data_IF_797230174795
#
_entry.id   IF_797230174795
#
_cell.length_a   1.000
_cell.length_b   1.000
_cell.length_c   1.000
_cell.angle_alpha   90.00
_cell.angle_beta   90.00
_cell.angle_gamma   90.00
#
_symmetry.space_group_name_H-M   'P 1'
#
loop_
_entity.id
_entity.type
_entity.pdbx_description
1 polymer ?
#
# COMPACT_ATOMS: atom_id res chain seq x y z
N UNK A 1 3.88 0.25 11.59
CA UNK A 1 2.85 -0.31 11.06
C UNK A 1 1.74 0.42 11.36
N UNK A 2 1.56 1.43 12.53
CA UNK A 2 0.27 2.57 12.65
C UNK A 2 0.28 3.67 11.73
N UNK A 3 0.76 3.76 10.89
CA UNK A 3 0.43 4.85 9.77
C UNK A 3 0.25 3.92 8.97
N UNK A 4 0.93 2.37 8.30
CA UNK A 4 0.64 1.72 7.33
C UNK A 4 -1.37 1.34 7.24
N UNK A 5 -1.35 1.42 8.68
CA UNK A 5 -3.17 0.78 9.07
C UNK A 5 -3.92 2.30 8.78
N UNK A 6 -3.40 3.25 8.83
CA UNK A 6 -4.35 4.65 8.49
C UNK A 6 -4.67 4.52 7.15
N UNK A 7 -3.59 4.45 6.25
CA UNK A 7 -4.44 4.78 4.98
C UNK A 7 -5.10 3.28 4.50
N UNK A 8 -4.79 2.03 4.85
CA UNK A 8 -5.66 0.98 4.37
C UNK A 8 -7.16 1.06 4.92
N UNK A 9 -7.85 1.70 5.92
CA UNK A 9 -9.01 1.91 5.78
C UNK A 9 -10.16 1.60 4.63
N UNK A 10 -10.25 0.93 4.52
CA UNK A 10 -11.90 0.82 3.67
C UNK A 10 -13.07 2.13 3.92
N UNK A 11 -13.45 2.68 2.90
CA UNK A 11 -14.13 3.71 2.85
C UNK A 11 -14.78 3.99 1.45
N UNK A 12 -16.21 3.98 1.38
CA UNK A 12 -17.21 4.08 0.16
C UNK A 12 -16.10 3.15 -0.81
N UNK A 13 -16.14 4.07 -1.99
CA UNK A 13 -15.20 3.27 -3.39
C UNK A 13 -13.78 3.42 -3.36
N UNK A 14 -13.05 3.64 -2.19
CA UNK A 14 -12.13 3.96 -1.89
C UNK A 14 -10.71 2.37 -2.60
N UNK A 15 -10.21 2.69 -3.87
CA UNK A 15 -9.71 1.02 -4.23
C UNK A 15 -8.82 0.57 -3.50
N UNK A 16 -7.85 1.63 -2.82
CA UNK A 16 -6.85 1.69 -1.99
C UNK A 16 -6.06 2.72 -1.13
N UNK A 17 -5.49 2.27 -0.51
CA UNK A 17 -4.32 3.08 0.53
C UNK A 17 -2.81 3.68 -0.33
N UNK A 18 -2.49 4.79 -0.91
CA UNK A 18 -0.91 5.23 -1.76
C UNK A 18 -0.09 5.69 -0.16
N UNK A 19 0.94 4.76 -0.58
CA UNK A 19 1.63 5.31 0.43
C UNK A 19 3.05 6.00 -0.50
N UNK A 20 3.45 7.49 -0.43
CA UNK A 20 4.75 7.50 -1.04
C UNK A 20 6.26 7.90 0.11
N UNK A 21 6.89 7.22 -0.49
CA UNK A 21 8.34 7.25 0.60
C UNK A 21 9.38 8.57 -0.04
N UNK A 22 9.85 9.36 0.58
CA UNK A 22 10.62 10.83 0.35
C UNK A 22 12.07 10.39 0.59
N UNK A 23 12.46 9.52 1.31
CA UNK A 23 13.50 9.75 2.62
C UNK A 23 13.93 8.29 2.62
N UNK A 24 13.79 7.47 1.63
CA UNK A 24 13.75 5.94 1.60
C UNK A 24 14.18 5.21 2.77
N UNK A 25 12.46 4.41 3.16
CA UNK A 25 12.62 3.84 4.17
C UNK A 25 12.17 2.25 3.76
N UNK A 26 11.71 2.36 2.17
CA UNK A 26 10.73 1.26 1.51
C UNK A 26 11.72 -0.14 1.92
N UNK A 27 12.95 -0.01 2.43
CA UNK A 27 13.71 -1.60 2.62
C UNK A 27 13.48 -1.92 4.09
N UNK A 28 13.77 -1.06 4.95
CA UNK A 28 13.21 -0.93 6.96
C UNK A 28 12.01 -1.66 6.37
N UNK A 29 10.39 -0.67 5.53
CA UNK A 29 9.23 -1.31 5.57
C UNK A 29 9.18 -2.43 5.70
N UNK A 30 9.66 -3.15 4.20
CA UNK A 30 9.38 -4.67 3.20
C UNK A 30 10.25 -5.25 4.59
N UNK A 31 11.26 -5.16 5.35
CA UNK A 31 11.60 -6.25 6.29
C UNK A 31 10.83 -6.29 7.41
N UNK A 32 10.38 -4.74 8.15
CA UNK A 32 9.27 -4.83 9.17
C UNK A 32 7.75 -5.56 8.58
N UNK A 33 7.07 -5.97 7.51
CA UNK A 33 6.02 -6.25 6.52
C UNK A 33 5.98 -7.91 6.63
N UNK A 34 7.32 -8.18 6.15
CA UNK A 34 7.55 -9.76 6.97
C UNK A 34 7.40 -10.37 8.14
N UNK A 35 7.46 -9.58 8.90
CA UNK A 35 7.17 -9.85 10.33
C UNK A 35 5.59 -10.54 10.62
N UNK A 36 4.88 -9.67 9.85
CA UNK A 36 3.74 -9.76 9.54
C UNK A 36 2.57 -9.85 8.86
N UNK A 37 2.62 -10.92 7.65
CA UNK A 37 2.17 -11.45 6.78
C UNK A 37 2.76 -12.53 6.24
N UNK A 38 2.96 -13.76 6.84
CA UNK A 38 3.18 -14.70 6.14
C UNK A 38 2.73 -15.62 5.08
N UNK A 39 1.08 -14.91 4.78
CA UNK A 39 0.20 -15.72 3.59
C UNK A 39 -0.11 -14.56 2.50
N UNK A 40 0.30 -13.38 2.60
CA UNK A 40 -0.14 -12.45 1.60
C UNK A 40 1.20 -11.50 0.42
N UNK A 41 1.60 -12.47 0.32
CA UNK A 41 2.51 -12.67 -0.54
C UNK A 41 2.37 -12.39 -2.54
N UNK A 42 0.91 -12.86 -2.68
CA UNK A 42 0.53 -12.65 -3.57
C UNK A 42 -0.66 -11.70 -4.28
N UNK A 43 -0.80 -11.08 -3.35
CA UNK A 43 -1.89 -9.86 -4.11
C UNK A 43 -1.75 -8.37 -4.34
N UNK A 44 -0.33 -8.63 -4.98
CA UNK A 44 0.12 -7.40 -5.45
C UNK A 44 0.14 -7.68 -6.81
N UNK A 45 -1.08 -7.21 -7.81
CA UNK A 45 -0.55 -7.48 -9.19
C UNK A 45 -1.75 -6.72 -10.00
N UNK A 46 -1.63 -5.68 -9.91
CA UNK A 46 -2.28 -4.83 -10.13
C UNK A 46 -1.32 -3.27 -10.18
N UNK A 47 -0.88 -3.18 -11.42
CA UNK A 47 -0.12 -1.81 -12.08
C UNK A 47 -0.28 -0.91 -11.17
N UNK A 48 0.67 -0.47 -10.43
CA UNK A 48 0.37 0.78 -9.87
C UNK A 48 0.60 2.23 -10.57
N UNK A 49 0.61 2.22 -12.02
CA UNK A 49 -0.49 2.96 -12.97
C UNK A 49 -1.52 3.12 -13.07
N UNK A 50 -2.11 1.20 -12.66
CA UNK A 50 -3.33 1.50 -13.17
C UNK A 50 -4.35 2.41 -11.81
N UNK A 51 -3.54 1.92 -10.78
CA UNK A 51 -4.43 2.79 -9.47
C UNK A 51 -4.28 3.71 -9.48
N UNK A 52 -2.53 4.13 -9.76
CA UNK A 52 -2.72 6.02 -10.24
C UNK A 52 -3.56 6.66 -10.74
N UNK A 53 -3.65 6.14 -12.10
CA UNK A 53 -4.68 6.72 -12.52
C UNK A 53 -6.36 6.64 -11.86
N UNK A 54 -6.64 5.64 -11.41
CA UNK A 54 -7.76 5.64 -10.61
C UNK A 54 -8.01 6.49 -9.80
N UNK A 55 -6.91 6.72 -9.00
CA UNK A 55 -6.75 7.91 -8.11
C UNK A 55 -6.67 9.30 -8.62
N UNK A 56 -6.46 9.43 -9.64
CA UNK A 56 -6.41 11.00 -10.72
C UNK A 56 -8.00 11.29 -10.81
N UNK A 57 -8.51 10.23 -11.46
CA UNK A 57 -9.89 10.03 -12.30
C UNK A 57 -10.90 10.65 -11.03
N UNK A 58 -11.13 10.69 -10.15
CA UNK A 58 -11.95 10.74 -8.76
C UNK A 58 -11.31 11.89 -7.89
#
# INVERSE_FOLDING_TARGET
MQAITRVNRTLRDKPGGLIIDYIGLFANLQDALKEYSPSDGHQASVPIEEIVDELLEK
#
